data_IF_252106434491
#
_entry.id   IF_252106434491
#
_cell.length_a   1.000
_cell.length_b   1.000
_cell.length_c   1.000
_cell.angle_alpha   90.00
_cell.angle_beta   90.00
_cell.angle_gamma   90.00
#
_symmetry.space_group_name_H-M   'P 1'
#
loop_
_entity.id
_entity.type
_entity.pdbx_description
1 polymer ?
#
# COMPACT_ATOMS: atom_id res chain seq x y z
N UNK A 1 16.89 6.87 -60.29
CA UNK A 1 15.71 7.69 -59.40
C UNK A 1 14.83 6.50 -59.27
N UNK A 2 14.95 5.90 -57.98
CA UNK A 2 14.34 4.75 -57.50
C UNK A 2 13.59 4.94 -55.95
N UNK A 3 12.70 5.06 -55.76
CA UNK A 3 11.73 5.19 -54.51
C UNK A 3 11.92 3.89 -54.00
N UNK A 4 12.06 4.09 -52.65
CA UNK A 4 12.39 2.52 -51.65
C UNK A 4 10.80 3.47 -50.98
N UNK A 5 9.83 2.13 -51.28
CA UNK A 5 8.54 2.19 -50.79
C UNK A 5 8.64 2.04 -49.50
N UNK A 6 7.60 2.94 -48.66
CA UNK A 6 7.78 2.91 -47.18
C UNK A 6 6.62 1.54 -46.98
N UNK A 7 7.06 0.71 -45.86
CA UNK A 7 6.15 -0.39 -45.53
C UNK A 7 5.04 -0.04 -44.52
N UNK A 8 4.14 -0.34 -44.30
CA UNK A 8 2.57 -0.13 -43.48
C UNK A 8 3.60 -0.79 -41.87
N UNK A 9 4.02 0.47 -41.29
CA UNK A 9 3.94 -0.40 -40.09
C UNK A 9 2.34 -1.04 -39.51
N UNK A 10 2.07 -2.80 -39.69
CA UNK A 10 1.37 -3.34 -39.04
C UNK A 10 1.20 -3.15 -37.61
N UNK A 11 0.42 -2.40 -37.16
CA UNK A 11 -0.25 -2.18 -35.43
C UNK A 11 -0.35 -3.42 -35.16
N UNK A 12 0.76 -4.10 -34.80
CA UNK A 12 0.44 -5.09 -33.48
C UNK A 12 -0.59 -4.73 -32.90
N UNK A 13 -2.19 -5.07 -32.81
CA UNK A 13 -2.89 -5.37 -31.96
C UNK A 13 -2.56 -6.44 -31.16
N UNK A 14 -1.53 -5.98 -29.89
CA UNK A 14 -1.40 -7.37 -29.00
C UNK A 14 -2.32 -7.62 -28.28
N UNK A 15 -3.46 -8.97 -28.53
CA UNK A 15 -4.42 -8.70 -27.78
C UNK A 15 -3.69 -9.30 -26.69
N UNK A 16 -3.89 -9.00 -25.53
CA UNK A 16 -3.32 -9.42 -24.17
C UNK A 16 -4.37 -10.15 -23.59
N UNK A 17 -3.92 -11.45 -23.97
CA UNK A 17 -4.54 -12.79 -22.86
C UNK A 17 -4.77 -12.24 -21.69
N UNK A 18 -6.50 -11.87 -20.74
CA UNK A 18 -6.00 -11.68 -19.53
C UNK A 18 -5.72 -12.28 -18.60
N UNK A 19 -4.51 -12.60 -18.11
CA UNK A 19 -3.94 -13.32 -17.42
C UNK A 19 -4.49 -12.94 -16.08
N UNK A 20 -5.50 -13.89 -15.28
CA UNK A 20 -6.25 -13.58 -13.89
C UNK A 20 -5.39 -12.88 -13.20
N UNK A 21 -4.92 -11.81 -13.00
CA UNK A 21 -4.04 -11.14 -11.75
C UNK A 21 -4.79 -10.32 -11.12
N UNK A 22 -5.14 -10.90 -9.45
CA UNK A 22 -5.90 -9.78 -8.92
C UNK A 22 -5.31 -8.40 -8.55
N UNK A 23 -5.62 -7.47 -8.55
CA UNK A 23 -4.42 -6.33 -8.81
C UNK A 23 -4.30 -5.75 -7.64
N UNK A 24 -2.78 -5.58 -7.51
CA UNK A 24 -2.21 -5.19 -6.21
C UNK A 24 -2.75 -3.61 -5.43
N UNK A 25 -3.60 -2.79 -6.64
CA UNK A 25 -4.18 -1.30 -6.55
C UNK A 25 -5.04 -1.37 -7.67
N UNK A 26 -6.42 -0.90 -7.24
CA UNK A 26 -7.54 -0.79 -7.90
C UNK A 26 -7.94 0.63 -7.92
N UNK A 27 -7.94 1.47 -9.06
CA UNK A 27 -8.90 2.48 -8.81
C UNK A 27 -10.68 2.84 -8.87
N UNK A 28 -11.01 2.94 -7.71
CA UNK A 28 -12.50 2.90 -7.73
C UNK A 28 -13.45 3.77 -7.90
N UNK A 29 -12.49 4.68 -8.48
CA UNK A 29 -13.59 6.23 -8.53
C UNK A 29 -12.59 7.38 -8.89
N UNK A 30 -13.09 7.88 -10.48
CA UNK A 30 -11.96 8.97 -11.00
C UNK A 30 -11.41 8.75 -12.35
N UNK A 31 -10.85 9.29 -12.93
CA UNK A 31 -10.02 9.00 -13.99
C UNK A 31 -8.65 9.60 -13.61
N UNK A 32 -7.62 9.38 -13.14
CA UNK A 32 -5.96 10.06 -12.62
C UNK A 32 -5.21 9.94 -14.12
N UNK A 33 -4.81 11.24 -14.08
CA UNK A 33 -3.49 10.80 -14.95
C UNK A 33 -2.49 10.27 -14.65
N UNK A 34 -1.86 9.71 -15.93
CA UNK A 34 -0.53 9.04 -15.62
C UNK A 34 0.05 9.36 -14.47
N UNK A 35 0.40 10.71 -14.60
CA UNK A 35 1.34 11.46 -13.38
C UNK A 35 1.10 11.20 -12.26
N UNK A 36 -0.09 11.11 -11.86
CA UNK A 36 -0.98 11.31 -10.45
C UNK A 36 -0.83 9.73 -10.09
N UNK A 37 -1.32 8.53 -11.42
CA UNK A 37 -1.33 7.64 -11.02
C UNK A 37 -0.13 7.04 -10.86
N UNK A 38 1.42 7.62 -11.26
CA UNK A 38 2.42 7.40 -10.64
C UNK A 38 3.01 7.61 -9.54
N UNK A 39 2.67 9.25 -8.94
CA UNK A 39 2.50 9.39 -7.23
C UNK A 39 2.21 8.66 -6.78
N UNK A 40 0.56 8.20 -6.71
CA UNK A 40 0.13 7.24 -6.04
C UNK A 40 0.90 5.74 -5.81
N UNK A 41 1.35 5.31 -6.69
CA UNK A 41 2.37 4.02 -6.71
C UNK A 41 3.16 4.65 -6.35
N UNK A 42 4.03 5.39 -6.27
CA UNK A 42 5.47 5.73 -5.58
C UNK A 42 5.16 6.25 -4.23
N UNK A 43 3.93 6.65 -3.55
CA UNK A 43 3.77 6.52 -1.95
C UNK A 43 3.54 5.78 -2.01
N UNK A 44 2.38 4.70 -1.92
CA UNK A 44 2.27 3.37 -1.64
C UNK A 44 4.00 2.53 -1.50
N UNK A 45 4.23 2.36 -2.67
CA UNK A 45 5.51 1.38 -2.56
C UNK A 45 6.62 2.18 -1.27
N UNK A 46 6.56 3.58 -1.11
CA UNK A 46 7.76 4.15 -0.12
C UNK A 46 7.05 3.72 1.15
N UNK A 47 5.87 3.68 1.59
CA UNK A 47 5.70 3.45 2.48
C UNK A 47 5.39 1.88 3.01
N UNK A 48 5.96 0.80 2.30
CA UNK A 48 5.85 -0.34 2.23
C UNK A 48 7.31 -0.61 2.11
N UNK A 49 8.09 0.32 1.73
CA UNK A 49 9.83 -0.05 2.16
C UNK A 49 10.09 0.77 3.59
N UNK A 50 9.19 1.69 3.96
CA UNK A 50 9.52 2.10 5.45
C UNK A 50 9.33 1.60 5.84
N UNK A 51 8.27 0.31 5.94
CA UNK A 51 7.75 -0.62 7.26
C UNK A 51 8.72 -1.67 6.95
N UNK A 52 9.28 -2.28 5.82
CA UNK A 52 10.49 -3.06 5.86
C UNK A 52 11.52 -2.98 5.97
N UNK A 53 11.80 -1.47 6.44
CA UNK A 53 13.15 -1.02 7.16
C UNK A 53 13.06 -0.52 8.24
N UNK A 54 11.95 -0.56 8.75
CA UNK A 54 11.62 -0.28 10.28
C UNK A 54 11.95 -1.31 11.37
N UNK A 55 12.81 -0.88 12.20
CA UNK A 55 13.51 -1.35 13.45
C UNK A 55 12.04 -2.18 14.07
N UNK A 56 12.32 -2.99 15.01
CA UNK A 56 10.83 -3.85 15.38
C UNK A 56 9.83 -2.43 16.31
N UNK A 57 8.81 -2.40 16.01
CA UNK A 57 7.94 -1.14 16.58
C UNK A 57 8.03 -1.95 17.88
N UNK A 58 8.23 -0.95 19.23
CA UNK A 58 7.51 -1.31 20.29
C UNK A 58 6.01 -1.05 20.48
N UNK A 59 5.50 -2.47 20.61
CA UNK A 59 3.68 -2.22 20.69
C UNK A 59 3.64 -1.30 21.52
N UNK A 60 2.32 -0.44 20.77
CA UNK A 60 1.51 0.51 21.74
C UNK A 60 1.15 -0.60 22.70
N UNK A 61 0.55 0.35 23.74
CA UNK A 61 -0.27 -0.48 25.20
C UNK A 61 -1.44 -1.13 24.42
N UNK A 62 -1.86 -0.46 22.87
CA UNK A 62 -3.18 -0.92 22.58
C UNK A 62 -2.87 -2.35 21.96
N UNK A 63 -1.36 -2.99 21.30
CA UNK A 63 -1.22 -3.76 21.01
C UNK A 63 -0.57 -4.68 21.57
N UNK A 64 -1.39 -4.74 23.28
CA UNK A 64 -0.51 -5.55 24.46
C UNK A 64 -1.16 -7.03 24.31
N UNK A 65 -0.47 -7.95 24.48
CA UNK A 65 -1.26 -8.93 24.24
C UNK A 65 -2.04 -9.16 25.29
N UNK A 66 -1.38 -9.34 26.84
CA UNK A 66 -2.03 -9.31 28.16
C UNK A 66 -3.70 -8.58 28.20
N UNK A 67 -3.88 -7.65 27.05
CA UNK A 67 -5.08 -7.47 27.08
C UNK A 67 -6.17 -8.22 26.16
N UNK A 68 -5.83 -9.40 25.40
CA UNK A 68 -6.22 -10.28 25.09
C UNK A 68 -6.83 -11.05 26.28
N UNK A 69 -6.13 -11.20 27.48
CA UNK A 69 -6.52 -12.00 28.22
C UNK A 69 -7.15 -10.79 29.96
N UNK A 70 -8.01 -11.06 30.47
CA UNK A 70 -8.52 -10.61 31.97
C UNK A 70 -7.12 -10.51 32.94
N UNK A 71 -6.55 -8.69 32.51
CA UNK A 71 -5.95 -8.93 33.40
C UNK A 71 -6.51 -8.27 35.38
N UNK A 72 -5.91 -8.78 35.89
CA UNK A 72 -5.81 -7.92 37.31
C UNK A 72 -5.73 -6.52 37.61
N UNK A 73 -6.90 -5.72 37.94
CA UNK A 73 -6.91 -4.48 37.92
C UNK A 73 -5.41 -3.99 38.83
N UNK A 74 -4.80 -3.24 38.73
CA UNK A 74 -3.80 -2.67 39.20
C UNK A 74 -4.00 -1.06 39.35
N UNK A 75 -4.10 -0.80 40.93
CA UNK A 75 -4.03 0.57 41.37
C UNK A 75 -2.41 1.14 41.27
N UNK A 76 -2.31 1.95 40.71
CA UNK A 76 -1.49 2.69 41.07
C UNK A 76 -1.15 4.36 39.72
N UNK A 77 0.14 4.37 39.99
CA UNK A 77 0.78 5.61 39.16
C UNK A 77 0.48 5.56 37.77
N UNK A 78 0.09 6.57 36.84
CA UNK A 78 -0.57 6.01 35.24
C UNK A 78 -1.52 5.51 35.24
N UNK A 79 -2.37 4.93 35.85
CA UNK A 79 -3.28 3.99 35.38
C UNK A 79 -4.46 4.67 34.69
N UNK A 80 -4.44 5.97 35.11
CA UNK A 80 -5.36 7.05 34.48
C UNK A 80 -4.56 7.35 32.79
N UNK A 81 -3.37 7.52 33.05
CA UNK A 81 -2.99 7.85 31.58
C UNK A 81 -3.10 6.16 30.65
N UNK A 82 -3.00 5.36 31.20
CA UNK A 82 -3.22 4.06 30.15
C UNK A 82 -4.65 4.24 29.31
N UNK A 83 -5.55 5.32 29.65
CA UNK A 83 -6.73 5.10 29.20
C UNK A 83 -6.97 5.59 28.21
N UNK A 84 -5.89 6.95 28.48
CA UNK A 84 -6.00 8.10 27.58
C UNK A 84 -4.71 7.76 26.31
N UNK A 85 -4.30 6.68 26.13
CA UNK A 85 -3.56 6.31 25.66
C UNK A 85 -5.04 5.31 24.62
N UNK A 86 -5.22 5.96 23.29
CA UNK A 86 -6.38 5.46 22.42
C UNK A 86 -5.08 4.99 21.39
N UNK A 87 -5.94 3.87 20.34
CA UNK A 87 -5.70 2.69 20.13
C UNK A 87 -4.23 3.14 19.40
#
# INVERSE_FOLDING_TARGET
MSTSSVEPVETATSSVEPVETTPLLRVVKGDPTPEELAALIAVVAARGAAVAAAPAARRSAWGDPARATRPTHTHGHDGWRRSAFSR
#
